data_IF_180615375902
#
_entry.id   IF_180615375902
#
_cell.length_a   1.000
_cell.length_b   1.000
_cell.length_c   1.000
_cell.angle_alpha   90.00
_cell.angle_beta   90.00
_cell.angle_gamma   90.00
#
_symmetry.space_group_name_H-M   'P 1'
#
loop_
_entity.id
_entity.type
_entity.pdbx_description
1 polymer ?
#
# COMPACT_ATOMS: atom_id res chain seq x y z
N UNK A 1 24.72 41.52 -45.91
CA UNK A 1 24.09 41.01 -44.91
C UNK A 1 23.72 39.65 -44.73
N UNK A 2 24.19 39.00 -44.83
CA UNK A 2 24.13 37.70 -45.27
C UNK A 2 23.57 37.31 -44.30
N UNK A 3 22.22 36.78 -43.81
CA UNK A 3 21.47 35.89 -42.63
C UNK A 3 21.93 34.97 -43.18
N UNK A 4 22.88 33.85 -41.93
CA UNK A 4 22.98 32.30 -41.75
C UNK A 4 22.10 31.88 -41.61
N UNK A 5 21.58 31.43 -42.37
CA UNK A 5 19.89 30.24 -42.14
C UNK A 5 20.12 28.93 -41.25
N UNK A 6 19.85 29.62 -40.13
CA UNK A 6 20.06 28.41 -38.95
C UNK A 6 18.66 28.08 -39.20
N UNK A 7 18.81 26.39 -39.52
CA UNK A 7 17.54 25.30 -39.50
C UNK A 7 16.66 25.76 -38.15
N UNK A 8 15.48 25.90 -38.26
CA UNK A 8 14.72 26.05 -37.11
C UNK A 8 15.00 24.75 -35.88
N UNK A 9 15.08 23.71 -36.97
CA UNK A 9 15.52 22.79 -35.51
C UNK A 9 16.64 22.52 -35.18
N UNK A 10 17.75 23.22 -35.25
CA UNK A 10 18.91 23.60 -35.02
C UNK A 10 18.93 24.18 -33.79
N UNK A 11 18.47 25.34 -33.60
CA UNK A 11 17.74 26.23 -32.56
C UNK A 11 16.89 25.50 -31.45
N UNK A 12 15.94 24.71 -32.16
CA UNK A 12 15.28 23.99 -30.82
C UNK A 12 16.07 23.26 -29.88
N UNK A 13 17.35 22.23 -30.76
CA UNK A 13 17.91 21.52 -30.53
C UNK A 13 19.15 22.24 -29.18
N UNK A 14 19.24 23.27 -30.13
CA UNK A 14 20.36 24.30 -28.87
C UNK A 14 19.63 24.71 -27.51
N UNK A 15 18.46 24.95 -27.59
CA UNK A 15 17.88 25.62 -26.04
C UNK A 15 17.27 24.69 -25.11
N UNK A 16 17.44 23.05 -25.43
CA UNK A 16 17.05 22.19 -24.84
C UNK A 16 18.24 21.20 -24.03
N UNK A 17 19.62 21.18 -25.10
CA UNK A 17 20.44 20.69 -24.47
C UNK A 17 21.19 20.98 -22.83
N UNK A 18 21.09 22.60 -22.73
CA UNK A 18 21.16 22.72 -21.31
C UNK A 18 20.68 22.73 -20.64
N UNK A 19 19.15 22.46 -20.86
CA UNK A 19 17.98 21.83 -19.72
C UNK A 19 18.40 20.58 -19.19
N UNK A 20 18.59 20.03 -20.53
CA UNK A 20 18.93 18.06 -19.87
C UNK A 20 19.85 17.84 -19.00
N UNK A 21 21.31 18.85 -19.26
CA UNK A 21 22.33 19.27 -18.68
C UNK A 21 22.36 19.18 -16.99
N UNK A 22 21.40 20.21 -17.44
CA UNK A 22 21.12 20.67 -15.68
C UNK A 22 20.22 19.98 -15.25
N UNK A 23 19.27 18.67 -15.87
CA UNK A 23 18.68 17.86 -15.21
C UNK A 23 17.08 18.59 -15.07
N UNK A 24 17.13 19.48 -15.74
CA UNK A 24 15.91 20.27 -15.53
C UNK A 24 14.80 19.74 -16.44
N UNK A 25 14.88 18.89 -17.21
CA UNK A 25 14.18 18.48 -18.39
C UNK A 25 14.63 16.89 -18.72
N UNK A 26 13.25 16.03 -18.65
CA UNK A 26 13.69 14.43 -18.97
C UNK A 26 13.27 14.58 -20.35
N UNK A 27 14.02 13.77 -21.20
CA UNK A 27 14.36 13.54 -22.43
C UNK A 27 13.83 11.89 -22.73
N UNK A 28 12.83 11.49 -23.32
CA UNK A 28 12.89 10.36 -23.33
C UNK A 28 12.79 10.24 -24.89
N UNK A 29 13.76 9.31 -25.47
CA UNK A 29 13.93 8.91 -26.65
C UNK A 29 13.72 8.02 -26.90
N UNK A 30 12.34 7.87 -27.35
CA UNK A 30 11.93 6.30 -27.96
C UNK A 30 12.45 5.54 -29.22
N UNK A 31 13.09 4.30 -28.90
CA UNK A 31 13.90 3.50 -30.32
C UNK A 31 12.76 3.30 -31.55
N UNK A 32 11.40 4.15 -31.51
CA UNK A 32 10.12 3.84 -32.25
C UNK A 32 9.62 4.58 -33.06
N UNK A 33 9.87 6.19 -32.10
CA UNK A 33 9.45 7.63 -32.93
C UNK A 33 10.84 8.39 -33.00
N UNK A 34 10.50 9.41 -34.43
CA UNK A 34 11.55 9.83 -34.91
C UNK A 34 11.64 11.61 -33.91
N UNK A 35 10.05 11.63 -33.25
CA UNK A 35 11.01 12.86 -32.33
C UNK A 35 10.65 12.55 -30.79
N UNK A 36 11.46 13.53 -30.09
CA UNK A 36 11.97 12.94 -28.95
C UNK A 36 10.88 13.96 -28.22
N UNK A 37 10.32 13.20 -27.12
CA UNK A 37 9.35 13.88 -26.40
C UNK A 37 9.91 14.46 -24.99
N UNK A 38 9.54 16.03 -24.70
CA UNK A 38 10.34 16.11 -23.62
C UNK A 38 9.56 16.84 -22.47
N UNK A 39 9.80 16.27 -21.10
CA UNK A 39 8.59 16.87 -20.22
C UNK A 39 9.30 17.68 -19.33
N UNK A 40 8.46 18.69 -18.69
CA UNK A 40 9.36 19.98 -18.04
C UNK A 40 9.51 18.71 -16.69
N UNK A 41 10.44 19.02 -15.84
CA UNK A 41 10.47 18.39 -14.60
C UNK A 41 9.94 19.11 -13.32
N UNK A 42 8.77 18.63 -12.91
CA UNK A 42 8.06 19.17 -12.42
C UNK A 42 8.59 18.93 -10.66
N UNK A 43 9.05 18.38 -10.66
CA UNK A 43 9.60 18.69 -8.76
C UNK A 43 11.56 19.02 -8.16
N UNK A 44 12.05 19.62 -7.84
CA UNK A 44 13.66 19.90 -7.73
C UNK A 44 13.68 18.52 -6.29
N UNK A 45 12.50 18.22 -5.81
CA UNK A 45 13.04 17.74 -4.51
C UNK A 45 12.86 15.95 -5.37
N UNK A 46 13.01 15.57 -6.62
CA UNK A 46 12.59 14.69 -7.37
C UNK A 46 14.58 14.34 -7.87
N UNK A 47 15.03 15.18 -7.84
CA UNK A 47 17.12 14.97 -8.53
C UNK A 47 17.17 14.32 -6.78
N UNK A 48 17.26 12.54 -7.12
CA UNK A 48 17.81 11.82 -6.37
C UNK A 48 19.16 11.43 -7.58
N UNK A 49 20.30 11.76 -6.95
CA UNK A 49 21.19 11.06 -7.92
C UNK A 49 21.60 9.39 -7.05
N UNK A 50 21.49 8.38 -7.87
CA UNK A 50 21.85 7.38 -7.51
C UNK A 50 23.32 6.92 -8.43
N UNK A 51 23.78 5.77 -7.87
CA UNK A 51 25.01 5.46 -8.49
C UNK A 51 25.01 4.20 -9.45
N UNK A 52 25.39 3.84 -10.60
CA UNK A 52 25.12 2.79 -11.47
C UNK A 52 25.21 1.77 -10.21
N UNK A 53 26.25 1.16 -9.77
CA UNK A 53 25.95 -0.38 -8.89
C UNK A 53 25.12 -0.10 -7.88
N UNK A 54 24.26 0.85 -7.69
CA UNK A 54 23.22 1.07 -6.57
C UNK A 54 22.10 0.58 -7.63
N UNK A 55 21.97 1.27 -8.95
CA UNK A 55 20.60 0.54 -9.83
C UNK A 55 20.90 -0.71 -10.25
N UNK A 56 21.78 -1.69 -9.92
CA UNK A 56 22.19 -2.98 -10.58
C UNK A 56 21.48 -3.45 -9.95
N UNK A 57 22.18 -3.25 -8.41
CA UNK A 57 22.08 -4.01 -6.78
C UNK A 57 20.23 -4.08 -7.11
N UNK A 58 19.62 -3.02 -7.05
CA UNK A 58 18.32 -2.83 -7.02
C UNK A 58 17.72 -3.67 -8.07
N UNK A 59 18.45 -4.01 -9.20
CA UNK A 59 17.48 -4.57 -10.06
C UNK A 59 18.02 -6.34 -10.30
N UNK A 60 18.94 -6.39 -8.96
CA UNK A 60 19.42 -7.97 -9.00
C UNK A 60 18.23 -8.51 -7.92
N UNK A 61 17.82 -7.69 -7.24
CA UNK A 61 16.97 -8.22 -6.08
C UNK A 61 15.52 -8.59 -7.08
N UNK A 62 15.07 -10.13 -6.45
CA UNK A 62 14.01 -10.80 -7.29
C UNK A 62 13.04 -10.16 -6.42
N UNK A 63 11.91 -10.15 -7.24
CA UNK A 63 10.77 -9.49 -6.53
C UNK A 63 9.74 -10.86 -5.75
N UNK A 64 8.81 -10.19 -5.01
CA UNK A 64 7.98 -11.16 -4.28
C UNK A 64 6.91 -11.31 -5.22
N UNK A 65 6.63 -12.62 -5.53
CA UNK A 65 5.41 -12.64 -6.24
C UNK A 65 4.26 -12.89 -5.43
N UNK A 66 4.26 -12.65 -3.90
CA UNK A 66 2.90 -12.70 -3.34
C UNK A 66 3.25 -11.60 -2.31
N UNK A 67 2.65 -10.25 -1.98
CA UNK A 67 2.59 -9.63 -0.92
C UNK A 67 2.72 -10.33 0.57
N UNK A 68 2.07 -11.47 0.52
CA UNK A 68 2.14 -12.27 1.94
C UNK A 68 3.59 -12.85 2.54
N UNK A 69 4.33 -13.00 0.96
CA UNK A 69 6.03 -13.24 1.11
C UNK A 69 6.43 -11.72 2.06
N UNK A 70 6.23 -10.54 1.74
CA UNK A 70 6.78 -9.28 1.52
C UNK A 70 6.21 -9.27 3.40
N UNK A 71 5.14 -9.23 3.84
CA UNK A 71 4.60 -8.88 5.29
C UNK A 71 5.52 -9.70 6.37
N UNK A 72 5.89 -11.31 5.57
CA UNK A 72 6.63 -12.22 6.28
C UNK A 72 8.06 -11.65 6.89
N UNK A 73 8.43 -11.33 5.88
CA UNK A 73 9.43 -10.80 5.67
C UNK A 73 9.92 -9.82 6.62
N UNK A 74 8.92 -8.74 6.24
CA UNK A 74 8.62 -7.37 7.36
C UNK A 74 8.78 -7.96 8.70
N UNK A 75 7.73 -8.71 9.19
CA UNK A 75 7.51 -9.02 10.28
C UNK A 75 8.48 -9.68 11.56
N UNK A 76 9.62 -10.51 10.67
CA UNK A 76 10.61 -11.37 11.07
C UNK A 76 12.07 -9.78 11.31
N UNK A 77 11.65 -8.89 10.18
CA UNK A 77 12.86 -7.89 10.58
C UNK A 77 12.05 -6.65 11.36
N UNK A 78 11.30 -6.95 12.05
CA UNK A 78 10.41 -5.81 12.96
C UNK A 78 9.98 -4.87 12.61
N UNK A 79 9.69 -4.85 11.18
CA UNK A 79 9.74 -3.53 10.29
C UNK A 79 7.44 -3.45 10.22
N UNK A 80 7.18 -2.47 10.72
CA UNK A 80 5.74 -2.22 10.11
C UNK A 80 5.37 -2.43 9.41
N UNK A 81 4.21 -3.31 8.89
CA UNK A 81 3.46 -3.84 7.74
C UNK A 81 2.29 -2.34 7.52
N UNK A 82 2.49 -1.90 6.32
CA UNK A 82 1.40 -0.70 6.02
C UNK A 82 0.29 -2.06 5.71
N UNK A 83 -0.04 -2.75 5.09
CA UNK A 83 -0.58 -3.77 4.43
C UNK A 83 -0.95 -5.01 5.43
N UNK A 84 -2.62 -5.34 5.69
CA UNK A 84 -2.39 -6.98 5.91
C UNK A 84 -3.07 -7.66 4.64
N UNK A 85 -2.52 -8.23 4.15
CA UNK A 85 -2.88 -8.90 3.07
C UNK A 85 -3.60 -10.42 3.53
N UNK A 86 -3.42 -10.62 4.56
CA UNK A 86 -4.16 -12.24 5.22
C UNK A 86 -5.29 -11.83 5.66
N UNK A 87 -5.79 -10.84 6.15
CA UNK A 87 -7.18 -10.22 6.59
C UNK A 87 -7.51 -9.72 5.74
N UNK A 88 -7.49 -9.36 4.78
CA UNK A 88 -8.01 -8.61 3.18
C UNK A 88 -8.37 -10.20 2.90
N UNK A 89 -7.54 -10.76 2.35
CA UNK A 89 -8.19 -12.40 1.68
C UNK A 89 -8.67 -13.29 2.41
N UNK A 90 -8.73 -12.90 4.00
CA UNK A 90 -9.90 -14.08 4.16
C UNK A 90 -11.14 -12.92 4.63
N UNK A 91 -11.23 -11.47 4.15
CA UNK A 91 -12.46 -11.02 4.60
C UNK A 91 -13.16 -11.11 2.40
N UNK A 92 -12.30 -10.98 2.07
CA UNK A 92 -12.74 -11.58 0.58
C UNK A 92 -13.47 -13.13 0.59
N UNK A 93 -12.24 -13.96 1.10
CA UNK A 93 -13.36 -15.34 0.87
C UNK A 93 -14.67 -15.14 1.27
N UNK A 94 -15.11 -14.84 2.43
CA UNK A 94 -15.78 -15.08 3.36
C UNK A 94 -16.73 -13.93 2.63
N UNK A 95 -17.15 -12.82 2.23
CA UNK A 95 -17.68 -12.57 0.99
C UNK A 95 -18.02 -13.44 -0.13
N UNK A 96 -17.05 -14.23 -0.75
CA UNK A 96 -17.45 -14.83 -1.57
C UNK A 96 -18.22 -15.76 -1.15
N UNK A 97 -17.73 -16.60 -0.20
CA UNK A 97 -18.31 -17.91 0.02
C UNK A 97 -18.71 -17.42 2.09
N UNK A 98 -20.07 -16.93 1.87
CA UNK A 98 -20.19 -16.37 3.45
C UNK A 98 -20.44 -17.60 4.51
N UNK A 99 -20.37 -17.95 5.36
CA UNK A 99 -20.08 -19.11 6.42
C UNK A 99 -21.41 -19.65 6.31
N UNK A 100 -22.30 -20.57 6.50
CA UNK A 100 -23.46 -20.85 6.62
C UNK A 100 -24.45 -20.56 7.61
N UNK A 101 -25.47 -19.84 7.67
CA UNK A 101 -25.90 -19.25 8.78
C UNK A 101 -25.93 -20.33 10.00
N UNK A 102 -25.51 -19.66 11.50
CA UNK A 102 -25.57 -20.55 12.41
C UNK A 102 -27.38 -21.50 12.35
N UNK A 103 -27.33 -22.72 12.27
CA UNK A 103 -28.83 -23.64 12.91
C UNK A 103 -28.73 -22.90 13.85
N UNK A 104 -30.10 -22.58 13.84
CA UNK A 104 -30.74 -21.39 14.78
C UNK A 104 -30.81 -22.73 15.96
N UNK A 105 -29.94 -22.65 17.22
CA UNK A 105 -30.20 -23.17 18.97
C UNK A 105 -31.06 -23.25 19.01
N UNK A 106 -31.96 -24.84 19.05
CA UNK A 106 -33.30 -24.64 19.62
C UNK A 106 -33.33 -24.52 21.05
N UNK A 107 -33.89 -23.57 21.66
CA UNK A 107 -33.81 -22.92 23.00
C UNK A 107 -34.37 -24.40 23.71
N UNK A 108 -33.84 -25.27 24.09
CA UNK A 108 -34.55 -26.03 25.12
C UNK A 108 -35.32 -24.66 26.16
N UNK A 109 -36.10 -25.33 26.61
CA UNK A 109 -36.91 -24.11 27.46
C UNK A 109 -36.61 -24.12 29.12
N UNK A 110 -36.62 -22.64 29.82
CA UNK A 110 -36.24 -23.05 30.89
C UNK A 110 -37.60 -24.48 31.70
N UNK A 111 -36.72 -25.25 31.78
CA UNK A 111 -37.47 -26.23 33.09
C UNK A 111 -37.37 -25.66 34.19
N UNK A 112 -38.58 -25.33 34.10
CA UNK A 112 -38.73 -24.24 36.10
C UNK A 112 -38.33 -25.27 37.12
N UNK A 113 -36.69 -25.15 37.84
CA UNK A 113 -36.30 -25.44 39.39
C UNK A 113 -35.55 -24.63 39.57
N UNK A 114 -35.82 -23.48 39.35
CA UNK A 114 -34.90 -22.50 40.59
C UNK A 114 -34.91 -23.06 41.62
N UNK A 115 -34.35 -23.58 42.82
CA UNK A 115 -34.39 -23.61 44.32
C UNK A 115 -33.97 -21.86 44.49
N UNK A 116 -34.99 -21.12 44.93
CA UNK A 116 -34.22 -19.95 45.76
C UNK A 116 -34.21 -20.43 47.59
N UNK A 117 -33.03 -20.78 47.45
CA UNK A 117 -32.49 -20.93 49.42
C UNK A 117 -33.36 -19.68 50.12
N UNK A 118 -33.70 -19.71 50.87
CA UNK A 118 -34.85 -18.79 51.77
C UNK A 118 -34.28 -18.78 52.76
N UNK A 119 -34.09 -17.15 52.19
CA UNK A 119 -33.09 -16.06 53.36
C UNK A 119 -34.41 -16.17 54.41
N UNK A 120 -34.35 -16.38 55.60
CA UNK A 120 -35.22 -15.84 56.63
C UNK A 120 -34.47 -14.21 57.11
N UNK A 121 -35.37 -13.22 56.83
CA UNK A 121 -35.64 -12.14 57.59
C UNK A 121 -36.10 -12.37 58.51
N UNK A 122 -35.62 -12.22 59.96
CA UNK A 122 -36.23 -12.21 61.27
C UNK A 122 -36.19 -10.67 62.16
N UNK A 123 -37.53 -9.96 61.70
CA UNK A 123 -37.14 -9.13 62.31
C UNK A 123 -38.45 -9.15 63.52
N UNK A 124 -38.23 -9.16 64.89
CA UNK A 124 -38.80 -8.62 66.14
C UNK A 124 -37.77 -9.24 67.15
N UNK A 125 -37.09 -7.71 67.27
CA UNK A 125 -36.72 -7.32 68.99
C UNK A 125 -37.57 -7.93 69.87
N UNK A 126 -37.80 -8.22 70.80
CA UNK A 126 -38.46 -8.53 72.01
C UNK A 126 -37.84 -7.57 73.08
N UNK A 127 -38.52 -6.61 73.51
CA UNK A 127 -38.16 -5.69 74.91
C UNK A 127 -38.21 -6.35 76.28
N UNK A 128 -36.94 -6.54 76.53
CA UNK A 128 -36.64 -5.84 78.08
C UNK A 128 -35.01 -6.01 78.19
#
# INVERSE_FOLDING_TARGET
MSYEGGSIQEMHVQTVWPSKVSGDVWLMSTKKSQEDVVYPEIDPRLKIKVDDESKDLARSIELPRDMLDVEKELHKSGQPTKTNTARRRAAAQSLCHPPPKPKSRKKRGLTSRSSSSRTHICPSCSWT
#
